data_IF_598829636274
#
_entry.id   IF_598829636274
#
_cell.length_a   1.000
_cell.length_b   1.000
_cell.length_c   1.000
_cell.angle_alpha   90.00
_cell.angle_beta   90.00
_cell.angle_gamma   90.00
#
_symmetry.space_group_name_H-M   'P 1'
#
loop_
_entity.id
_entity.type
_entity.pdbx_description
1 polymer ?
#
# COMPACT_ATOMS: atom_id res chain seq x y z
N UNK A 1 -8.13 -22.40 24.32
CA UNK A 1 -8.62 -21.90 22.94
C UNK A 1 -7.67 -20.66 21.99
N UNK A 2 -7.99 -21.01 20.81
CA UNK A 2 -6.95 -19.95 19.68
C UNK A 2 -7.48 -18.54 19.81
N UNK A 3 -6.54 -17.79 19.89
CA UNK A 3 -6.85 -16.37 20.22
C UNK A 3 -5.51 -15.88 19.32
N UNK A 4 -6.33 -14.50 18.66
CA UNK A 4 -5.23 -13.69 17.59
C UNK A 4 -4.87 -12.40 18.69
N UNK A 5 -3.32 -12.26 18.56
CA UNK A 5 -2.62 -11.43 19.19
C UNK A 5 -2.25 -10.58 18.07
N UNK A 6 -2.89 -9.10 18.42
CA UNK A 6 -2.09 -8.43 17.25
C UNK A 6 -0.84 -7.40 17.79
N UNK A 7 0.26 -7.08 17.12
CA UNK A 7 1.51 -6.69 17.40
C UNK A 7 1.99 -5.43 16.63
N UNK A 8 3.25 -4.91 17.07
CA UNK A 8 3.91 -3.58 16.18
C UNK A 8 5.49 -3.73 16.45
N UNK A 9 6.02 -4.00 15.70
CA UNK A 9 7.61 -4.62 15.78
C UNK A 9 8.48 -2.92 16.21
N UNK A 10 9.50 -2.99 16.39
CA UNK A 10 10.21 -1.74 16.31
C UNK A 10 10.52 -1.63 15.50
N UNK A 11 10.37 -1.26 14.26
CA UNK A 11 10.44 -1.06 12.60
C UNK A 11 8.97 0.01 12.96
N UNK A 12 8.03 -0.46 13.44
CA UNK A 12 6.98 0.63 13.03
C UNK A 12 5.39 -0.43 12.00
N UNK A 13 6.18 -1.60 11.73
CA UNK A 13 5.65 -2.66 10.91
C UNK A 13 4.53 -2.83 12.21
N UNK A 14 3.36 -3.71 11.69
CA UNK A 14 1.87 -4.38 12.13
C UNK A 14 2.14 -5.94 12.08
N UNK A 15 1.42 -6.61 13.19
CA UNK A 15 1.78 -8.41 13.29
C UNK A 15 0.70 -8.52 13.24
N UNK A 16 -0.06 -9.94 13.17
CA UNK A 16 -0.70 -10.49 13.91
C UNK A 16 -0.05 -12.25 14.11
N UNK A 17 -0.46 -12.82 14.97
CA UNK A 17 -0.13 -14.06 15.51
C UNK A 17 -1.39 -14.98 15.97
N UNK A 18 -1.41 -16.06 15.95
CA UNK A 18 -2.58 -17.15 16.66
C UNK A 18 -1.68 -17.42 17.35
N UNK A 19 -2.36 -17.47 18.90
CA UNK A 19 -1.59 -18.28 20.45
C UNK A 19 -2.93 -18.95 20.73
N UNK A 20 -2.29 -20.27 21.35
CA UNK A 20 -3.04 -21.16 22.26
C UNK A 20 -3.14 -20.26 23.51
N UNK A 21 -4.15 -19.74 23.79
CA UNK A 21 -4.33 -19.28 25.53
C UNK A 21 -5.49 -20.03 26.39
N UNK A 22 -4.38 -21.02 27.48
CA UNK A 22 -5.19 -21.86 27.75
C UNK A 22 -6.19 -21.02 28.99
N UNK A 23 -7.53 -21.58 29.34
CA UNK A 23 -8.34 -20.80 30.10
C UNK A 23 -8.35 -19.81 31.00
N UNK A 24 -8.12 -18.57 30.55
CA UNK A 24 -7.76 -17.68 31.13
C UNK A 24 -8.23 -15.96 31.84
N UNK A 25 -8.62 -16.57 33.16
CA UNK A 25 -10.07 -15.90 33.61
C UNK A 25 -9.46 -14.71 34.28
N UNK A 26 -8.44 -14.40 34.82
CA UNK A 26 -8.05 -13.07 35.29
C UNK A 26 -6.34 -13.23 35.38
N UNK A 27 -6.06 -12.04 35.79
CA UNK A 27 -4.66 -11.24 35.63
C UNK A 27 -3.38 -12.07 36.15
N UNK A 28 -2.37 -12.14 34.96
CA UNK A 28 -0.69 -13.34 35.41
C UNK A 28 -0.71 -13.35 36.69
N UNK A 29 0.03 -14.57 37.63
CA UNK A 29 1.15 -14.90 38.57
C UNK A 29 1.89 -14.43 37.63
N UNK A 30 2.55 -13.19 37.29
CA UNK A 30 4.13 -12.77 36.73
C UNK A 30 3.59 -12.07 35.42
N UNK A 31 4.46 -11.06 35.00
CA UNK A 31 4.21 -9.99 33.93
C UNK A 31 4.43 -10.89 32.50
N UNK A 32 5.01 -11.94 32.45
CA UNK A 32 4.75 -12.52 30.72
C UNK A 32 3.69 -13.11 30.53
N UNK A 33 3.28 -12.84 29.51
CA UNK A 33 2.55 -14.07 28.40
C UNK A 33 2.58 -15.31 28.23
N UNK A 34 1.83 -16.37 27.99
CA UNK A 34 2.24 -17.63 27.69
C UNK A 34 2.58 -17.64 26.32
N UNK A 35 2.78 -16.79 25.78
CA UNK A 35 3.26 -16.54 24.37
C UNK A 35 4.45 -15.71 24.13
N UNK A 36 5.18 -15.76 23.07
CA UNK A 36 6.42 -15.26 22.47
C UNK A 36 5.94 -14.11 21.26
N UNK A 37 6.45 -13.09 21.71
CA UNK A 37 6.21 -12.05 20.20
C UNK A 37 7.80 -11.99 19.93
N UNK A 38 7.70 -11.55 18.50
CA UNK A 38 9.11 -11.14 17.98
C UNK A 38 9.77 -10.26 19.11
N UNK A 39 11.21 -10.39 18.85
CA UNK A 39 11.76 -9.76 19.44
C UNK A 39 11.92 -8.34 19.59
N UNK A 40 11.59 -7.75 20.94
CA UNK A 40 11.08 -6.04 20.70
C UNK A 40 9.85 -5.80 20.12
N UNK A 41 8.87 -6.73 19.38
CA UNK A 41 7.44 -6.43 19.64
C UNK A 41 6.48 -6.71 20.59
N UNK A 42 5.25 -5.21 20.65
CA UNK A 42 4.73 -4.82 21.70
C UNK A 42 3.41 -4.99 21.32
N UNK A 43 2.40 -5.65 22.50
CA UNK A 43 1.05 -5.83 22.09
C UNK A 43 0.44 -5.15 21.34
N UNK A 44 0.04 -4.95 20.71
CA UNK A 44 -1.19 -3.71 20.47
C UNK A 44 -2.79 -4.28 20.21
N UNK A 45 -3.53 -3.23 20.78
CA UNK A 45 -5.20 -3.28 20.41
C UNK A 45 -5.16 -3.88 18.73
N UNK A 46 -6.36 -4.39 18.19
CA UNK A 46 -6.93 -4.66 17.27
C UNK A 46 -7.38 -3.11 16.98
N UNK A 47 -7.57 -2.25 17.19
CA UNK A 47 -7.96 -1.06 16.67
C UNK A 47 -6.69 -0.37 16.20
N UNK A 48 -5.55 -0.13 17.08
CA UNK A 48 -3.99 0.49 16.70
C UNK A 48 -3.66 -0.99 15.67
N UNK A 49 -3.97 -1.76 15.47
CA UNK A 49 -3.46 -2.92 14.29
C UNK A 49 -4.07 -1.90 13.18
N UNK A 50 -5.60 -2.00 12.94
CA UNK A 50 -6.01 -1.68 11.72
C UNK A 50 -6.01 -0.06 11.65
N UNK A 51 -5.76 0.57 12.48
CA UNK A 51 -5.44 2.37 12.12
C UNK A 51 -3.97 2.43 11.41
N UNK A 52 -3.30 1.28 12.08
CA UNK A 52 -1.75 1.29 11.69
C UNK A 52 -1.41 0.92 10.17
N UNK A 53 -2.55 0.00 9.81
CA UNK A 53 -2.63 -0.87 8.88
C UNK A 53 -3.00 0.41 8.01
N UNK A 54 -4.28 0.65 7.78
CA UNK A 54 -4.89 2.03 7.40
C UNK A 54 -3.95 2.97 6.92
N UNK A 55 -3.14 3.61 7.86
CA UNK A 55 -2.01 4.34 7.59
C UNK A 55 -1.35 4.06 6.62
N UNK A 56 -0.47 2.72 6.50
CA UNK A 56 0.60 2.49 5.73
C UNK A 56 0.21 2.53 4.00
N UNK A 57 -1.54 1.63 4.38
CA UNK A 57 -2.24 1.60 3.03
C UNK A 57 -1.97 2.81 2.03
N UNK A 58 -2.30 3.46 3.13
CA UNK A 58 -3.22 4.86 2.11
C UNK A 58 -1.67 5.84 1.72
N UNK A 59 -0.27 5.71 2.79
CA UNK A 59 1.33 6.18 2.43
C UNK A 59 1.60 5.04 1.08
N UNK A 60 0.95 3.87 0.91
CA UNK A 60 1.74 3.27 -0.14
C UNK A 60 0.76 3.97 -1.83
N UNK A 61 -0.40 3.74 -1.83
CA UNK A 61 -1.39 4.45 -2.69
C UNK A 61 -0.79 5.54 -2.99
N UNK A 62 -0.49 6.51 -2.08
CA UNK A 62 0.01 8.20 -2.27
C UNK A 62 1.44 7.98 -2.85
N UNK A 63 2.29 7.45 -2.37
CA UNK A 63 3.77 6.45 -3.23
C UNK A 63 3.88 6.01 -4.56
N UNK A 64 2.70 5.05 -4.40
CA UNK A 64 2.26 4.13 -6.26
C UNK A 64 1.56 5.58 -6.93
N UNK A 65 0.71 6.51 -6.80
CA UNK A 65 0.01 7.53 -7.77
C UNK A 65 1.40 8.48 -7.97
N UNK A 66 1.75 8.74 -7.22
CA UNK A 66 3.42 9.84 -7.58
C UNK A 66 4.21 9.74 -8.09
N UNK A 67 4.28 8.29 -8.13
CA UNK A 67 5.37 7.43 -9.32
C UNK A 67 4.83 6.98 -10.33
N UNK A 68 3.18 6.96 -10.76
CA UNK A 68 2.66 6.43 -11.48
C UNK A 68 2.67 7.94 -12.03
N UNK A 69 2.36 9.18 -11.62
CA UNK A 69 2.25 10.94 -12.44
C UNK A 69 3.71 10.86 -12.81
N UNK A 70 4.56 10.75 -12.09
CA UNK A 70 6.08 10.59 -12.44
C UNK A 70 6.37 9.94 -13.81
N UNK A 71 5.83 8.78 -14.29
CA UNK A 71 5.98 7.51 -15.07
C UNK A 71 5.56 8.70 -16.05
N UNK A 72 4.22 8.70 -15.92
CA UNK A 72 3.24 9.10 -17.36
C UNK A 72 3.85 10.35 -17.71
N UNK A 73 4.22 11.37 -16.78
CA UNK A 73 5.15 12.86 -17.38
C UNK A 73 6.38 12.28 -18.04
N UNK A 74 6.79 11.40 -17.73
CA UNK A 74 8.38 11.60 -18.53
C UNK A 74 7.97 10.30 -19.83
N UNK A 75 7.05 9.72 -19.49
CA UNK A 75 6.99 8.73 -20.90
C UNK A 75 6.11 9.97 -22.12
N UNK A 76 5.38 10.80 -21.62
CA UNK A 76 4.93 11.55 -22.46
C UNK A 76 5.79 12.83 -22.87
N UNK A 77 6.49 13.33 -22.37
CA UNK A 77 8.05 14.23 -22.68
C UNK A 77 8.93 13.17 -23.45
N UNK A 78 9.25 12.13 -23.27
CA UNK A 78 10.06 11.31 -24.53
C UNK A 78 9.17 11.10 -26.23
N UNK A 79 7.75 10.61 -25.91
CA UNK A 79 6.90 10.79 -26.89
C UNK A 79 7.18 11.96 -27.66
N UNK A 80 6.89 13.24 -26.82
CA UNK A 80 6.87 14.68 -27.52
C UNK A 80 8.37 14.49 -28.34
N UNK A 81 9.47 14.16 -27.66
CA UNK A 81 11.03 14.28 -28.06
C UNK A 81 10.91 13.42 -29.40
N UNK A 82 10.43 12.25 -29.31
CA UNK A 82 10.39 11.39 -30.77
C UNK A 82 9.59 11.99 -31.80
N UNK A 83 8.55 12.52 -31.57
CA UNK A 83 7.86 13.16 -32.55
C UNK A 83 8.61 14.51 -32.86
N UNK A 84 9.33 15.06 -32.39
CA UNK A 84 9.78 16.16 -32.90
C UNK A 84 11.07 15.65 -34.04
N UNK A 85 11.79 14.54 -33.33
CA UNK A 85 12.96 14.45 -33.71
C UNK A 85 12.55 13.71 -35.63
N UNK A 86 11.23 13.51 -35.74
CA UNK A 86 10.94 13.12 -36.87
C UNK A 86 10.34 11.25 -36.86
N UNK A 87 10.44 10.99 -35.69
CA UNK A 87 10.09 9.92 -35.64
C UNK A 87 8.01 9.57 -35.88
N UNK A 88 8.24 8.83 -36.62
CA UNK A 88 6.80 8.16 -37.33
C UNK A 88 5.62 7.93 -35.02
N UNK A 89 4.26 8.57 -35.53
CA UNK A 89 3.81 8.50 -34.35
C UNK A 89 3.37 7.13 -33.47
N UNK A 90 3.45 6.10 -34.41
CA UNK A 90 3.34 4.60 -33.48
C UNK A 90 4.34 4.35 -33.20
N UNK A 91 5.80 4.14 -33.76
CA UNK A 91 7.10 4.74 -33.35
C UNK A 91 7.25 4.51 -31.42
N UNK A 92 7.01 6.22 -32.09
CA UNK A 92 6.72 6.64 -30.54
C UNK A 92 6.15 6.53 -29.67
N UNK A 93 5.18 6.13 -30.04
CA UNK A 93 4.38 5.66 -28.84
C UNK A 93 5.28 4.24 -28.20
N UNK A 94 5.35 3.16 -28.92
CA UNK A 94 5.97 1.97 -28.63
C UNK A 94 7.15 2.02 -27.76
N UNK A 95 8.12 3.26 -28.35
CA UNK A 95 9.41 3.34 -27.85
C UNK A 95 8.89 4.27 -26.63
N UNK A 96 8.38 5.12 -26.61
CA UNK A 96 8.03 5.68 -25.15
C UNK A 96 7.46 5.17 -23.88
N UNK A 97 6.72 4.45 -24.58
CA UNK A 97 5.37 3.35 -23.87
C UNK A 97 4.46 4.68 -23.47
N UNK A 98 4.73 5.30 -23.90
CA UNK A 98 2.98 6.89 -24.05
C UNK A 98 2.01 6.13 -24.43
N UNK A 99 0.61 5.47 -23.64
CA UNK A 99 -0.40 5.46 -24.51
C UNK A 99 -1.66 6.74 -23.86
N UNK A 100 -1.53 7.55 -25.33
CA UNK A 100 -2.42 8.70 -24.94
C UNK A 100 -4.30 8.26 -24.36
N UNK A 101 -4.41 8.93 -23.35
CA UNK A 101 -5.79 8.30 -22.71
C UNK A 101 -6.76 8.88 -24.28
N UNK A 102 -7.67 7.81 -24.22
CA UNK A 102 -8.50 7.45 -25.35
C UNK A 102 -9.17 9.17 -25.35
N UNK A 103 -9.90 9.83 -26.54
CA UNK A 103 -10.66 10.91 -26.46
C UNK A 103 -12.06 10.28 -26.05
N UNK A 104 -12.53 9.43 -25.72
CA UNK A 104 -14.06 8.91 -25.76
C UNK A 104 -13.87 8.60 -24.07
N UNK A 105 -12.79 8.13 -23.42
CA UNK A 105 -12.52 8.17 -21.83
C UNK A 105 -13.15 9.38 -20.97
N UNK A 106 -12.93 10.76 -21.39
CA UNK A 106 -13.29 11.88 -20.66
C UNK A 106 -14.84 11.92 -20.46
N UNK A 107 -15.42 11.58 -21.67
CA UNK A 107 -17.13 12.22 -21.48
C UNK A 107 -18.04 11.64 -20.82
N UNK A 108 -17.27 10.20 -20.32
CA UNK A 108 -17.93 9.25 -19.10
C UNK A 108 -18.35 9.90 -17.85
N UNK A 109 -17.03 10.53 -17.16
CA UNK A 109 -17.10 11.15 -15.86
C UNK A 109 -18.02 12.51 -15.30
N UNK A 110 -18.80 12.81 -16.90
CA UNK A 110 -19.63 13.93 -16.27
C UNK A 110 -21.27 13.98 -16.35
N UNK A 111 -22.14 12.64 -16.59
CA UNK A 111 -23.21 12.19 -16.78
C UNK A 111 -23.56 11.63 -15.19
N UNK A 112 -23.76 11.89 -13.99
CA UNK A 112 -24.31 11.40 -13.10
C UNK A 112 -24.36 12.93 -12.20
N UNK A 113 -25.73 14.07 -12.26
CA UNK A 113 -26.43 14.43 -11.60
C UNK A 113 -28.03 13.60 -11.25
#
# INVERSE_FOLDING_TARGET
MQTTVYYRNPDGSVGQVTVERPDWTGEPPGDEPPYQLPPGAVEITREEYEQTLADIQAAIEEQRRQVAEAEAARAKADYEALRAAGIPEEIARRLSGYTPPDPESQDAAGQGR
#
